data_IF_212166939147
#
_entry.id   IF_212166939147
#
_cell.length_a   1.000
_cell.length_b   1.000
_cell.length_c   1.000
_cell.angle_alpha   90.00
_cell.angle_beta   90.00
_cell.angle_gamma   90.00
#
_symmetry.space_group_name_H-M   'P 1'
#
loop_
_entity.id
_entity.type
_entity.pdbx_description
1 polymer ?
#
# COMPACT_ATOMS: atom_id res chain seq x y z
N UNK A 1 35.22 -2.95 15.82
CA UNK A 1 35.00 -3.16 14.87
C UNK A 1 33.18 -3.19 15.16
N UNK A 2 32.44 -2.45 16.12
CA UNK A 2 30.95 -2.92 16.46
C UNK A 2 30.17 -1.63 16.70
N UNK A 3 30.54 -0.30 16.14
CA UNK A 3 29.38 0.43 16.57
C UNK A 3 28.67 0.85 15.15
N UNK A 4 28.86 0.02 13.44
CA UNK A 4 27.84 0.75 12.95
C UNK A 4 26.31 -0.14 12.91
N UNK A 5 26.41 -1.11 14.07
CA UNK A 5 25.43 -2.32 13.51
C UNK A 5 24.01 -1.59 14.66
N UNK A 6 24.45 -0.65 15.76
CA UNK A 6 23.29 -0.12 16.12
C UNK A 6 22.45 1.04 15.23
N UNK A 7 23.45 1.94 14.35
CA UNK A 7 22.45 2.80 14.00
C UNK A 7 21.83 2.37 12.72
N UNK A 8 22.50 1.37 12.14
CA UNK A 8 21.86 0.83 10.98
C UNK A 8 20.52 0.16 11.23
N UNK A 9 20.65 -0.52 12.94
CA UNK A 9 19.49 -1.33 13.05
C UNK A 9 18.35 -0.06 13.69
N UNK A 10 18.51 0.87 14.26
CA UNK A 10 17.45 1.87 14.53
C UNK A 10 17.10 2.78 13.21
N UNK A 11 17.63 2.57 12.37
CA UNK A 11 17.31 3.26 11.07
C UNK A 11 16.15 2.04 10.40
N UNK A 12 16.75 1.18 10.04
CA UNK A 12 15.67 -0.13 9.69
C UNK A 12 14.22 -0.17 10.15
N UNK A 13 14.53 0.22 11.38
CA UNK A 13 13.52 0.16 12.70
C UNK A 13 12.36 1.35 12.35
N UNK A 14 12.84 2.62 12.02
CA UNK A 14 12.57 4.23 11.66
C UNK A 14 11.72 3.71 10.17
N UNK A 15 12.03 3.10 9.10
CA UNK A 15 11.92 3.06 8.03
C UNK A 15 10.85 2.13 7.52
N UNK A 16 10.68 1.22 9.19
CA UNK A 16 9.54 -0.02 9.42
C UNK A 16 8.51 0.38 9.97
N UNK A 17 8.58 1.21 10.94
CA UNK A 17 7.52 2.59 11.74
C UNK A 17 6.33 3.58 10.60
N UNK A 18 7.20 4.07 9.44
CA UNK A 18 7.41 5.07 8.23
C UNK A 18 6.52 4.00 7.39
N UNK A 19 7.01 2.24 7.16
CA UNK A 19 6.10 1.93 6.19
C UNK A 19 5.07 0.98 6.83
N UNK A 20 4.56 1.33 8.11
CA UNK A 20 3.14 0.58 8.53
C UNK A 20 1.87 1.71 7.81
N UNK A 21 1.54 2.78 7.69
CA UNK A 21 1.16 3.56 6.70
C UNK A 21 1.16 3.51 5.35
N UNK A 22 1.80 3.03 4.77
CA UNK A 22 1.56 2.87 2.98
C UNK A 22 2.77 1.69 2.99
N UNK A 23 1.87 0.69 2.25
CA UNK A 23 2.66 -0.50 1.13
C UNK A 23 3.01 -0.18 -0.06
N UNK A 24 4.20 -0.55 -0.13
CA UNK A 24 4.99 -0.76 -1.47
C UNK A 24 4.80 -2.08 -2.11
N UNK A 25 4.85 -1.63 -3.64
CA UNK A 25 4.98 -2.85 -4.69
C UNK A 25 5.35 -4.11 -4.30
N UNK A 26 7.35 -3.82 -3.92
CA UNK A 26 7.25 -5.70 -3.18
C UNK A 26 6.89 -5.75 -1.80
N UNK A 27 6.18 -5.30 -1.23
CA UNK A 27 5.53 -6.05 -0.06
C UNK A 27 4.02 -6.26 -0.64
N UNK A 28 3.07 -5.21 -1.13
CA UNK A 28 2.26 -5.75 -1.57
C UNK A 28 2.62 -7.08 -2.71
N UNK A 29 3.61 -7.52 -3.69
CA UNK A 29 3.87 -8.85 -4.10
C UNK A 29 4.04 -10.06 -3.49
N UNK A 30 5.15 -9.91 -2.24
CA UNK A 30 5.42 -10.99 -1.31
C UNK A 30 3.33 -10.86 -0.76
N UNK A 31 2.59 -10.02 -0.48
CA UNK A 31 1.66 -10.55 0.48
C UNK A 31 0.21 -10.74 -0.58
N UNK A 32 0.35 -10.86 -1.89
CA UNK A 32 -0.71 -11.35 -2.83
C UNK A 32 0.23 -11.93 -3.62
N UNK A 33 1.20 -12.92 -3.50
CA UNK A 33 2.19 -13.95 -4.07
C UNK A 33 2.13 -13.64 -5.73
N UNK A 34 2.23 -12.18 -6.14
CA UNK A 34 2.12 -12.00 -7.60
C UNK A 34 3.57 -11.09 -7.94
N UNK A 35 3.80 -11.10 -9.16
CA UNK A 35 5.13 -10.38 -9.87
C UNK A 35 5.12 -9.10 -8.87
N UNK A 36 6.14 -8.43 -9.07
CA UNK A 36 6.17 -7.12 -8.56
C UNK A 36 5.73 -5.90 -9.62
N UNK A 37 6.09 -6.79 -10.96
CA UNK A 37 5.51 -5.98 -12.01
C UNK A 37 3.78 -5.64 -11.90
N UNK A 38 3.15 -6.98 -11.44
CA UNK A 38 1.80 -6.80 -11.42
C UNK A 38 0.96 -5.86 -10.05
N UNK A 39 2.37 -6.11 -9.12
CA UNK A 39 2.07 -4.78 -7.80
C UNK A 39 2.22 -3.91 -8.20
N UNK A 40 2.93 -3.10 -9.05
CA UNK A 40 2.90 -1.41 -9.47
C UNK A 40 1.53 -1.07 -10.41
N UNK A 41 0.70 -2.26 -11.18
CA UNK A 41 -0.43 -2.57 -11.83
C UNK A 41 -1.46 -2.30 -10.76
N UNK A 42 -1.41 -2.77 -9.74
CA UNK A 42 -2.63 -2.78 -8.49
C UNK A 42 -2.43 -1.97 -7.86
N UNK A 43 -1.47 -1.13 -7.32
CA UNK A 43 -1.04 0.56 -7.13
C UNK A 43 -1.65 1.34 -7.36
N UNK A 44 -1.11 1.26 -9.10
CA UNK A 44 -1.38 2.48 -9.64
C UNK A 44 -2.84 2.54 -10.09
N UNK A 45 -3.80 2.06 -9.93
CA UNK A 45 -5.21 1.35 -9.75
C UNK A 45 -5.73 1.72 -8.65
N UNK A 46 -5.39 1.61 -7.19
CA UNK A 46 -5.77 1.97 -6.05
C UNK A 46 -5.45 3.52 -6.01
N UNK A 47 -4.31 3.98 -6.82
CA UNK A 47 -3.92 5.54 -6.29
C UNK A 47 -4.66 6.71 -7.19
N UNK A 48 -5.37 5.75 -8.41
CA UNK A 48 -6.44 6.30 -9.12
C UNK A 48 -7.96 6.30 -8.70
N UNK A 49 -8.22 5.17 -8.05
CA UNK A 49 -9.65 5.54 -6.84
C UNK A 49 -8.68 6.49 -5.90
N UNK A 50 -7.85 6.55 -5.70
CA UNK A 50 -8.06 7.69 -4.34
C UNK A 50 -7.45 9.16 -5.10
N UNK A 51 -7.38 9.04 -6.34
CA UNK A 51 -7.14 10.26 -6.54
C UNK A 51 -8.35 11.07 -7.51
N UNK A 52 -9.11 10.12 -7.73
CA UNK A 52 -10.85 10.35 -8.05
C UNK A 52 -11.33 10.83 -6.90
N UNK A 53 -11.29 10.16 -6.04
CA UNK A 53 -11.80 11.01 -4.71
C UNK A 53 -11.59 12.15 -4.06
N UNK A 54 -10.30 12.56 -4.82
CA UNK A 54 -9.78 14.08 -4.39
C UNK A 54 -8.43 13.48 -2.90
N UNK A 55 -7.73 12.53 -3.25
CA UNK A 55 -6.63 12.09 -2.00
C UNK A 55 -5.43 12.81 -2.72
N UNK A 56 -4.54 12.95 -1.96
CA UNK A 56 -3.24 13.03 -2.98
C UNK A 56 -2.83 11.47 -2.49
N UNK A 57 -2.43 11.17 -3.75
CA UNK A 57 -1.63 9.87 -4.32
C UNK A 57 0.02 9.91 -4.63
N UNK A 58 1.02 8.97 -4.44
CA UNK A 58 2.46 9.09 -4.67
C UNK A 58 2.69 7.50 -5.42
N UNK A 59 3.47 7.66 -6.48
CA UNK A 59 3.70 6.31 -7.10
C UNK A 59 4.45 5.33 -6.20
N UNK A 60 4.07 4.30 -7.08
CA UNK A 60 4.63 3.06 -6.07
C UNK A 60 4.87 2.48 -4.82
N UNK A 61 3.74 3.47 -3.96
CA UNK A 61 3.23 3.13 -3.12
C UNK A 61 1.74 3.67 -2.80
N UNK A 62 1.05 2.98 -1.70
CA UNK A 62 -0.46 3.21 -1.77
C UNK A 62 -0.67 3.07 -0.03
N UNK A 63 -1.74 3.66 0.28
CA UNK A 63 -2.06 4.06 1.60
C UNK A 63 -2.72 2.60 2.24
N UNK A 64 -2.02 2.01 3.14
CA UNK A 64 -1.70 0.31 3.79
C UNK A 64 -3.59 0.38 3.82
N UNK A 65 -4.20 1.18 4.77
CA UNK A 65 -5.67 0.75 5.20
C UNK A 65 -6.59 0.44 3.78
N UNK A 66 -6.23 1.59 3.03
CA UNK A 66 -7.16 1.23 1.58
C UNK A 66 -6.96 0.32 0.71
N UNK A 67 -5.26 -0.05 0.77
CA UNK A 67 -4.89 -1.55 0.06
C UNK A 67 -5.60 -2.24 1.16
N UNK A 68 -5.77 -2.59 2.04
CA UNK A 68 -6.31 -3.59 3.05
C UNK A 68 -7.97 -3.81 2.86
N UNK A 69 -8.24 -2.62 3.25
CA UNK A 69 -10.08 -2.68 2.52
C UNK A 69 -10.70 -2.90 1.60
N UNK A 70 -9.49 -2.72 0.53
CA UNK A 70 -9.94 -3.36 -0.93
C UNK A 70 -9.77 -4.49 -1.61
N UNK A 71 -8.29 -5.21 -1.08
CA UNK A 71 -8.37 -6.83 -1.46
C UNK A 71 -8.86 -7.58 0.10
N UNK A 72 -9.29 -7.02 1.05
CA UNK A 72 -9.45 -7.81 1.88
C UNK A 72 -11.02 -7.62 2.65
N UNK A 73 -11.51 -6.45 2.33
CA UNK A 73 -12.66 -6.35 3.18
C UNK A 73 -14.19 -7.07 2.18
N UNK A 74 -14.48 -7.71 3.59
CA UNK A 74 -15.76 -8.73 3.15
C UNK A 74 -17.53 -7.86 2.86
N UNK A 75 -17.00 -6.85 3.29
CA UNK A 75 -18.03 -5.94 2.54
C UNK A 75 -18.18 -5.47 1.24
N UNK A 76 -18.83 -5.96 -0.19
CA UNK A 76 -19.03 -5.59 -1.59
C UNK A 76 -19.38 -4.17 -1.43
N UNK A 77 -18.61 -3.07 -2.12
CA UNK A 77 -19.35 -1.48 -2.51
C UNK A 77 -20.76 -2.07 -2.26
N UNK A 78 -21.81 -1.15 -1.74
CA UNK A 78 -23.07 -1.07 -1.39
C UNK A 78 -23.35 -0.65 -3.07
N UNK A 79 -24.07 -0.96 -4.15
CA UNK A 79 -24.73 -0.51 -5.18
C UNK A 79 -25.06 1.03 -4.71
N UNK A 80 -24.62 2.02 -5.22
CA UNK A 80 -25.56 3.26 -5.04
C UNK A 80 -27.41 2.65 -5.19
N UNK A 81 -27.80 3.01 -4.68
CA UNK A 81 -29.23 2.70 -4.58
C UNK A 81 -29.88 3.86 -5.98
N UNK A 82 -29.96 3.47 -7.05
CA UNK A 82 -30.17 4.74 -7.99
C UNK A 82 -29.56 4.75 -9.76
N UNK A 83 -29.30 3.72 -9.67
CA UNK A 83 -29.09 4.26 -11.20
C UNK A 83 -29.78 3.32 -11.95
N UNK A 84 -30.99 3.60 -12.33
CA UNK A 84 -32.27 2.99 -13.34
C UNK A 84 -32.86 2.13 -12.76
#
# INVERSE_FOLDING_TARGET
MFRTDLANTEHRKEQMYMSEKFIRAEEVAEVMEISVAYAYKIIRKLNQELSDKGFITVTGRVNREYFNERVYSVNPPKKKAGEE
#
